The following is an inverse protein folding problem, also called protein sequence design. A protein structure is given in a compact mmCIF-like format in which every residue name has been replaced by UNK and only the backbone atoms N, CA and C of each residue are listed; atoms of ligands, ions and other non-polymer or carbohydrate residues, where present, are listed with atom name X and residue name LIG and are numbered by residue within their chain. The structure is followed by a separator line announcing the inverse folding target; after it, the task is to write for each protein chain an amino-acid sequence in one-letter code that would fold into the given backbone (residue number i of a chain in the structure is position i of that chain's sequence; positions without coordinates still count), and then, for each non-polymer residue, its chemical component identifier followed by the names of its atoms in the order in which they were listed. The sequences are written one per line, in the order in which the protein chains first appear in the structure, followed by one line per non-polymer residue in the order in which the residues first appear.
data_IF_636921723464
#
_entry.id   IF_636921723464
#
_cell.length_a   1.000
_cell.length_b   1.000
_cell.length_c   1.000
_cell.angle_alpha   90.00
_cell.angle_beta   90.00
_cell.angle_gamma   90.00
#
_symmetry.space_group_name_H-M   'P 1'
#
loop_
_entity.id
_entity.type
_entity.pdbx_description
1 polymer ?
#
# COMPACT_ATOMS: atom_id res chain seq x y z
N UNK A 1 15.93 16.66 57.42
CA UNK A 1 16.07 16.42 56.04
C UNK A 1 16.01 15.18 55.14
N UNK A 2 14.92 15.44 54.72
CA UNK A 2 14.84 13.85 53.76
C UNK A 2 15.01 14.53 52.31
N UNK A 3 16.00 14.10 51.94
CA UNK A 3 15.35 14.01 50.29
C UNK A 3 14.47 13.73 49.44
N UNK A 4 13.78 13.64 48.63
CA UNK A 4 12.69 12.97 47.58
C UNK A 4 13.56 12.97 46.58
N UNK A 5 14.38 11.89 46.87
CA UNK A 5 14.73 10.91 45.34
C UNK A 5 13.59 10.69 44.61
N UNK A 6 14.21 11.71 43.20
CA UNK A 6 13.46 11.30 41.84
C UNK A 6 13.84 10.03 41.23
N UNK A 7 12.73 9.63 41.99
CA UNK A 7 12.20 8.25 40.98
C UNK A 7 12.68 8.12 39.59
N UNK A 8 13.53 7.92 39.00
CA UNK A 8 14.18 7.40 37.57
C UNK A 8 13.14 6.66 37.46
N UNK A 9 11.89 6.62 36.56
CA UNK A 9 11.40 4.61 36.20
C UNK A 9 11.89 4.44 35.14
N UNK A 10 11.61 2.86 35.12
CA UNK A 10 12.70 2.46 34.13
C UNK A 10 11.86 2.29 32.64
N UNK A 11 12.20 2.55 31.79
CA UNK A 11 11.59 2.49 30.30
C UNK A 11 10.99 1.36 29.64
N UNK A 12 10.15 0.52 30.69
CA UNK A 12 10.44 -0.91 29.91
C UNK A 12 8.99 -1.49 30.98
N UNK A 13 7.95 -0.41 30.99
CA UNK A 13 6.63 -1.39 31.65
C UNK A 13 6.27 -2.14 30.46
N UNK A 14 6.94 -3.82 31.19
CA UNK A 14 6.40 -5.00 30.46
C UNK A 14 4.64 -4.98 30.39
N UNK A 15 4.32 -4.79 29.23
CA UNK A 15 2.79 -5.04 29.16
C UNK A 15 2.26 -6.14 29.42
N UNK A 16 1.31 -7.14 30.92
CA UNK A 16 0.88 -7.91 31.42
C UNK A 16 0.72 -8.85 30.55
N UNK A 17 1.51 -10.37 30.94
CA UNK A 17 0.84 -11.07 29.86
C UNK A 17 -0.26 -12.19 30.42
N UNK A 18 -1.07 -11.58 31.63
CA UNK A 18 -2.26 -12.27 31.93
C UNK A 18 -3.28 -10.85 31.10
N UNK A 19 -3.68 -11.37 30.21
CA UNK A 19 -5.19 -10.68 29.42
C UNK A 19 -6.06 -10.10 30.37
N UNK A 20 -6.44 -11.21 31.47
CA UNK A 20 -7.19 -10.51 32.38
C UNK A 20 -7.20 -9.24 33.29
N UNK A 21 -6.37 -8.67 33.06
CA UNK A 21 -5.72 -7.56 33.75
C UNK A 21 -5.38 -6.78 32.59
N UNK A 22 -5.03 -6.80 31.63
CA UNK A 22 -5.76 -5.43 30.15
C UNK A 22 -6.44 -4.66 30.93
N UNK A 23 -5.69 -3.33 31.01
CA UNK A 23 -7.27 -2.25 30.58
C UNK A 23 -6.83 -1.28 29.74
N UNK A 24 -7.49 -1.28 28.86
CA UNK A 24 -7.54 -0.19 27.97
C UNK A 24 -8.43 0.85 28.27
N UNK A 25 -7.87 1.75 28.48
CA UNK A 25 -8.07 3.12 28.82
C UNK A 25 -8.09 4.13 28.11
N UNK A 26 -8.96 5.30 27.30
CA UNK A 26 -8.42 6.18 26.24
C UNK A 26 -7.40 7.08 27.53
N UNK A 27 -6.38 7.20 26.88
CA UNK A 27 -5.17 8.37 27.17
C UNK A 27 -5.29 9.59 27.01
N UNK A 28 -5.62 9.86 25.70
CA UNK A 28 -6.06 11.29 25.18
C UNK A 28 -6.82 11.35 23.92
N UNK A 29 -6.98 12.83 23.52
CA UNK A 29 -7.78 12.48 22.27
C UNK A 29 -7.04 13.75 21.41
N UNK A 30 -5.84 13.31 20.12
CA UNK A 30 -5.43 14.09 19.99
C UNK A 30 -6.27 14.44 18.52
N UNK A 31 -6.55 16.04 18.51
CA UNK A 31 -7.70 16.92 17.68
C UNK A 31 -7.02 17.66 16.64
N UNK A 32 -7.77 17.86 15.53
CA UNK A 32 -6.58 19.22 14.74
C UNK A 32 -7.59 18.95 12.98
N UNK A 33 -7.28 17.64 12.91
CA UNK A 33 -7.83 17.36 11.73
C UNK A 33 -9.25 17.92 11.41
N UNK A 34 -10.08 18.77 10.30
CA UNK A 34 -11.01 18.88 9.68
C UNK A 34 -12.05 17.78 9.35
N UNK A 35 -11.31 16.90 8.74
CA UNK A 35 -12.00 15.37 7.76
C UNK A 35 -11.34 13.98 8.82
N UNK A 36 -12.19 13.30 8.29
CA UNK A 36 -11.81 11.59 8.56
C UNK A 36 -10.36 11.44 8.59
N UNK A 37 -9.79 10.85 9.31
CA UNK A 37 -8.31 10.12 9.50
C UNK A 37 -8.16 9.52 8.99
N UNK A 38 -7.70 8.88 8.01
CA UNK A 38 -7.88 8.09 7.47
C UNK A 38 -6.54 7.05 7.54
N UNK A 39 -5.19 7.23 7.77
CA UNK A 39 -3.98 7.16 8.25
C UNK A 39 -3.58 7.07 8.91
N UNK A 40 -2.89 6.63 10.17
CA UNK A 40 -1.27 6.63 10.90
C UNK A 40 -0.74 6.33 11.23
N UNK A 41 0.60 6.71 11.23
CA UNK A 41 2.13 6.21 11.17
C UNK A 41 3.14 6.49 12.07
N UNK A 42 3.96 5.40 12.43
CA UNK A 42 5.26 5.78 13.71
C UNK A 42 6.35 6.23 12.99
N UNK A 43 6.67 6.82 13.00
CA UNK A 43 8.60 6.90 12.83
C UNK A 43 9.43 5.97 13.25
N UNK A 44 10.51 5.30 12.72
CA UNK A 44 11.21 4.17 13.07
C UNK A 44 11.50 4.40 14.67
N UNK A 45 11.26 5.51 15.27
CA UNK A 45 12.10 5.90 16.64
C UNK A 45 11.20 5.54 17.37
N UNK A 46 9.71 5.89 17.35
CA UNK A 46 8.76 6.25 17.99
C UNK A 46 8.61 7.66 18.86
N UNK A 47 9.23 8.58 17.97
CA UNK A 47 9.37 9.86 19.13
C UNK A 47 8.09 10.67 17.88
N UNK A 48 7.78 10.27 16.95
CA UNK A 48 6.48 10.92 16.33
C UNK A 48 5.35 9.85 15.32
N UNK A 49 4.65 10.58 15.41
CA UNK A 49 3.10 9.87 14.92
C UNK A 49 2.76 10.76 13.85
N UNK A 50 2.73 10.61 12.90
CA UNK A 50 1.85 11.04 11.81
C UNK A 50 0.24 10.74 11.26
N UNK A 51 -0.84 11.60 10.96
CA UNK A 51 -2.20 11.19 10.47
C UNK A 51 -2.43 11.68 9.21
N UNK A 52 -2.61 11.14 8.53
CA UNK A 52 -3.35 11.65 6.85
C UNK A 52 -4.77 11.79 7.09
N UNK A 53 -5.50 12.53 6.64
CA UNK A 53 -6.83 12.86 6.45
C UNK A 53 -7.80 13.61 5.08
N UNK A 54 -8.70 13.30 5.02
CA UNK A 54 -10.11 13.63 4.32
C UNK A 54 -9.25 15.39 3.97
N UNK A 55 -8.94 15.99 5.23
CA UNK A 55 -8.72 17.36 5.18
C UNK A 55 -7.92 17.84 4.27
N UNK A 56 -7.07 16.78 3.24
CA UNK A 56 -5.67 17.22 2.38
C UNK A 56 -4.74 17.15 3.02
N UNK A 57 -4.41 17.10 4.49
CA UNK A 57 -4.01 17.34 5.35
C UNK A 57 -3.44 16.23 6.00
N UNK A 58 -1.31 16.20 6.18
CA UNK A 58 -0.90 15.52 7.13
C UNK A 58 -0.10 16.06 9.01
N UNK A 59 -0.78 15.68 9.62
CA UNK A 59 -0.35 16.34 10.87
C UNK A 59 0.47 15.09 11.72
N UNK A 60 1.28 16.09 12.12
CA UNK A 60 2.69 15.96 12.89
C UNK A 60 2.12 16.07 14.64
N UNK A 61 2.51 14.20 15.04
CA UNK A 61 1.98 14.87 16.67
C UNK A 61 3.62 14.11 17.68
N UNK A 62 3.45 14.37 18.32
CA UNK A 62 4.28 14.39 19.81
C UNK A 62 4.07 14.07 20.67
N UNK A 63 4.28 12.31 20.74
CA UNK A 63 3.91 11.48 21.57
C UNK A 63 4.29 11.58 22.92
N UNK A 64 5.50 12.46 23.84
CA UNK A 64 5.96 12.55 25.13
C UNK A 64 4.81 13.67 25.52
N UNK A 65 3.80 14.81 24.70
CA UNK A 65 2.64 15.70 25.19
C UNK A 65 1.70 15.45 24.28
N UNK A 66 1.16 14.14 23.63
CA UNK A 66 0.50 13.90 22.82
C UNK A 66 -0.14 15.23 22.30
N UNK A 67 0.25 16.37 21.70
CA UNK A 67 0.17 17.19 21.22
C UNK A 67 0.13 17.60 19.72
N UNK A 68 -0.38 18.48 19.02
CA UNK A 68 0.03 18.48 17.33
C UNK A 68 1.09 19.51 17.49
N UNK A 69 2.30 19.15 16.74
CA UNK A 69 3.61 19.65 16.77
C UNK A 69 3.83 20.67 14.93
N UNK A 70 3.35 19.57 14.12
CA UNK A 70 3.67 20.43 12.47
C UNK A 70 1.99 20.64 12.13
N UNK A 71 1.93 20.93 11.32
CA UNK A 71 1.09 20.43 9.76
C UNK A 71 1.85 20.78 8.47
N UNK A 72 1.40 19.42 7.63
CA UNK A 72 2.40 19.28 6.56
C UNK A 72 1.14 19.82 5.49
N UNK A 73 1.27 20.56 4.53
CA UNK A 73 -0.25 20.97 3.37
C UNK A 73 0.63 20.22 2.60
N UNK A 74 0.79 19.05 2.22
CA UNK A 74 0.63 18.42 1.23
C UNK A 74 0.63 19.18 -0.72
N UNK A 75 -0.10 19.58 -0.31
CA UNK A 75 -0.68 19.48 -2.09
C UNK A 75 -1.62 18.95 -2.52
N UNK A 76 -2.14 17.61 -2.15
CA UNK A 76 -3.02 16.88 -2.39
C UNK A 76 -4.52 17.43 -2.27
N UNK A 77 -5.14 17.40 -3.61
CA UNK A 77 -6.25 18.09 -3.92
C UNK A 77 -7.34 17.35 -3.22
N UNK A 78 -7.64 16.31 -2.63
CA UNK A 78 -8.46 15.42 -2.54
C UNK A 78 -7.80 14.43 -1.08
N UNK A 79 -8.91 13.35 -0.73
CA UNK A 79 -8.17 13.15 0.57
C UNK A 79 -7.13 12.37 0.59
N UNK A 80 -6.21 12.55 1.49
CA UNK A 80 -5.02 11.28 1.79
C UNK A 80 -5.58 9.91 2.02
N UNK A 81 -5.35 8.66 1.61
CA UNK A 81 -5.51 7.92 2.25
C UNK A 81 -4.39 6.80 2.94
N UNK A 82 -3.31 7.44 2.19
CA UNK A 82 -2.19 6.83 3.11
C UNK A 82 -0.95 7.80 3.49
N UNK A 83 -0.02 7.37 4.44
CA UNK A 83 1.18 8.33 4.37
C UNK A 83 2.21 7.35 5.41
N UNK A 84 2.92 7.50 5.20
CA UNK A 84 4.57 6.85 5.66
C UNK A 84 5.54 7.81 6.20
N UNK A 85 6.45 7.50 6.97
CA UNK A 85 7.76 7.94 7.08
C UNK A 85 8.61 7.52 6.30
N UNK A 86 9.38 8.32 5.69
CA UNK A 86 10.66 7.48 4.82
C UNK A 86 11.49 7.02 5.42
N UNK A 87 12.02 5.68 5.53
CA UNK A 87 12.78 4.92 6.48
C UNK A 87 13.89 5.78 6.13
N UNK A 88 14.51 5.91 7.31
CA UNK A 88 16.19 6.94 8.01
C UNK A 88 16.01 8.04 7.38
N UNK A 89 15.17 8.54 6.95
CA UNK A 89 15.10 10.32 7.20
C UNK A 89 14.82 10.97 8.16
N UNK A 90 14.83 10.10 9.25
CA UNK A 90 15.16 10.80 10.62
C UNK A 90 14.09 11.60 10.88
N UNK A 91 12.69 11.55 10.57
CA UNK A 91 11.37 11.53 10.72
C UNK A 91 10.75 13.01 9.70
N UNK A 92 12.25 13.33 9.21
CA UNK A 92 12.35 14.58 8.12
C UNK A 92 11.05 14.39 7.08
N UNK A 93 10.85 13.45 5.95
CA UNK A 93 10.03 13.33 5.34
C UNK A 93 9.10 12.34 5.15
N UNK A 94 8.24 12.29 4.46
CA UNK A 94 6.92 11.59 4.43
C UNK A 94 6.69 11.26 2.79
N UNK A 95 6.01 10.09 2.93
CA UNK A 95 5.25 9.80 1.26
C UNK A 95 3.45 9.58 1.35
N UNK A 96 2.97 10.59 0.83
CA UNK A 96 1.59 10.94 0.78
C UNK A 96 0.64 10.28 -0.66
N UNK A 97 0.17 9.56 -0.31
CA UNK A 97 -1.06 8.99 -1.85
C UNK A 97 -2.47 9.45 -1.53
N UNK A 98 -3.46 8.89 -1.86
CA UNK A 98 -4.91 8.95 -1.71
C UNK A 98 -5.93 9.11 -3.07
N UNK A 99 -6.84 9.84 -3.17
CA UNK A 99 -7.82 10.22 -4.15
C UNK A 99 -7.91 10.73 -5.45
N UNK A 100 -6.52 11.64 -5.39
CA UNK A 100 -6.47 12.29 -6.38
C UNK A 100 -5.43 11.38 -7.23
N UNK A 101 -4.99 10.45 -7.08
CA UNK A 101 -4.15 9.04 -7.63
C UNK A 101 -2.42 9.88 -7.79
N UNK A 102 -2.43 10.94 -6.87
CA UNK A 102 -1.13 11.64 -6.78
C UNK A 102 0.20 10.55 -5.69
N UNK A 103 0.86 11.09 -5.83
CA UNK A 103 2.01 10.23 -4.55
C UNK A 103 2.65 11.42 -4.83
N UNK A 104 3.20 12.34 -2.95
CA UNK A 104 4.16 12.91 -3.06
C UNK A 104 5.03 12.54 -1.80
N UNK A 105 5.68 13.40 -2.14
CA UNK A 105 7.50 13.18 -0.69
C UNK A 105 7.24 15.05 -0.42
N UNK A 106 7.37 14.74 1.36
CA UNK A 106 7.48 15.82 1.61
C UNK A 106 7.83 16.40 2.98
N UNK A 107 8.31 17.42 2.71
CA UNK A 107 8.98 18.12 4.29
C UNK A 107 8.17 17.67 5.45
N UNK A 108 8.84 17.11 6.32
CA UNK A 108 7.76 17.63 8.10
C UNK A 108 8.03 18.38 8.65
N UNK A 109 9.65 18.99 8.44
CA UNK A 109 10.17 20.32 9.20
C UNK A 109 10.29 21.34 7.72
N UNK A 110 10.38 23.03 8.69
CA UNK A 110 10.70 24.02 7.66
C UNK A 110 8.99 24.69 6.61
N UNK A 111 9.62 24.92 5.32
CA UNK A 111 8.43 25.65 4.77
C UNK A 111 7.77 24.26 4.25
N UNK A 112 7.88 23.10 4.48
CA UNK A 112 6.65 21.89 4.52
C UNK A 112 7.10 21.34 2.99
N UNK A 113 8.19 21.66 1.94
CA UNK A 113 8.27 21.78 0.62
C UNK A 113 7.42 20.23 0.52
N UNK A 114 6.36 20.09 -0.60
CA UNK A 114 5.99 18.65 -1.79
C UNK A 114 6.31 19.02 -2.58
N UNK A 115 6.70 17.41 -3.27
CA UNK A 115 7.21 17.39 -4.29
C UNK A 115 6.25 16.39 -4.81
N UNK A 116 5.43 16.39 -6.11
CA UNK A 116 5.20 15.32 -6.79
C UNK A 116 6.04 14.26 -7.18
N UNK A 117 5.81 13.33 -6.79
CA UNK A 117 6.73 11.71 -7.52
C UNK A 117 5.84 11.10 -8.73
N UNK A 118 4.38 11.02 -9.01
CA UNK A 118 3.70 10.61 -9.86
C UNK A 118 2.47 11.16 -9.73
N UNK A 119 1.84 11.24 -10.71
CA UNK A 119 0.07 11.21 -11.13
C UNK A 119 -0.36 9.94 -11.49
N UNK A 120 -1.13 9.68 -10.57
CA UNK A 120 -2.23 8.39 -11.62
C UNK A 120 -3.66 8.61 -12.27
N UNK A 121 -4.52 7.45 -12.93
CA UNK A 121 -5.67 8.31 -13.03
C UNK A 121 -6.34 7.73 -12.28
N UNK A 122 -5.92 6.94 -11.10
CA UNK A 122 -7.12 6.10 -10.16
C UNK A 122 -6.59 6.65 -8.90
N UNK A 123 -7.64 6.29 -7.85
CA UNK A 123 -6.91 6.70 -6.57
C UNK A 123 -5.82 5.56 -5.60
N UNK A 124 -4.94 6.03 -5.04
CA UNK A 124 -4.06 5.37 -4.32
C UNK A 124 -4.20 4.66 -3.11
N UNK A 125 -4.65 4.07 -2.47
CA UNK A 125 -4.69 3.04 -0.95
C UNK A 125 -4.23 2.69 0.15
N UNK A 126 -2.85 2.98 -0.63
CA UNK A 126 -1.43 1.91 0.62
C UNK A 126 0.04 2.99 0.12
N UNK A 127 0.57 2.72 1.17
CA UNK A 127 2.22 3.42 1.08
C UNK A 127 2.62 1.96 1.90
N UNK A 128 3.51 1.58 1.10
CA UNK A 128 4.72 0.80 2.28
C UNK A 128 5.80 0.21 1.45
N UNK A 129 6.85 0.92 2.53
CA UNK A 129 8.13 0.95 2.35
C UNK A 129 8.58 -0.62 2.48
N UNK A 130 9.45 -1.18 1.16
CA UNK A 130 10.22 -2.81 1.26
C UNK A 130 11.08 -2.40 2.18
N UNK A 131 11.08 -3.39 2.94
CA UNK A 131 12.22 -3.61 4.28
C UNK A 131 13.75 -4.41 3.96
N UNK A 132 14.31 -3.15 4.30
CA UNK A 132 15.97 -3.35 4.04
C UNK A 132 16.27 -2.65 2.62
N UNK A 133 15.09 -1.97 2.16
CA UNK A 133 15.30 -0.56 0.87
C UNK A 133 14.43 0.48 1.27
N UNK A 134 15.07 1.51 1.85
CA UNK A 134 14.40 2.99 2.13
C UNK A 134 13.89 3.80 1.45
N UNK A 135 14.82 3.78 -0.12
CA UNK A 135 14.05 4.25 -0.43
C UNK A 135 12.70 3.62 -1.87
N UNK A 136 12.56 2.83 -1.50
CA UNK A 136 11.72 1.92 -2.12
C UNK A 136 10.28 1.74 -1.46
N UNK A 137 9.31 1.77 -1.86
CA UNK A 137 8.05 1.53 -1.40
C UNK A 137 6.86 0.93 -2.46
N UNK A 138 5.52 0.58 -2.16
CA UNK A 138 4.67 0.09 -2.79
C UNK A 138 3.77 1.15 -2.83
N UNK A 139 2.75 1.14 -3.61
CA UNK A 139 1.63 1.64 -3.49
C UNK A 139 0.20 0.44 -3.98
N UNK A 140 -0.72 0.21 -3.53
CA UNK A 140 -1.78 -0.15 -4.05
C UNK A 140 -2.85 0.77 -4.75
N UNK A 141 -3.45 0.33 -5.83
CA UNK A 141 -4.42 0.86 -6.58
C UNK A 141 -6.03 0.44 -7.09
N UNK A 142 -6.90 1.81 -7.36
CA UNK A 142 -8.22 0.59 -7.30
C UNK A 142 -8.11 -0.08 -8.96
N UNK A 143 -7.16 0.56 -9.87
CA UNK A 143 -7.66 0.00 -11.16
C UNK A 143 -6.39 -1.42 -10.97
N UNK A 144 -6.37 -2.13 -9.59
CA UNK A 144 -5.89 -3.22 -9.36
C UNK A 144 -4.53 -3.67 -9.66
N UNK A 145 -3.99 -2.25 -9.75
CA UNK A 145 -2.29 -2.61 -9.30
C UNK A 145 -1.74 -2.55 -8.31
N UNK A 146 -0.12 -2.92 -8.41
CA UNK A 146 0.49 -2.44 -7.25
C UNK A 146 1.42 -2.04 -7.74
N UNK A 147 1.80 -0.63 -8.26
CA UNK A 147 3.22 -0.37 -8.13
C UNK A 147 4.06 0.10 -7.56
N UNK A 148 5.34 0.17 -7.99
CA UNK A 148 7.30 0.26 -7.74
C UNK A 148 7.48 1.49 -7.53
N UNK A 149 8.15 2.08 -6.61
CA UNK A 149 7.98 3.34 -6.61
C UNK A 149 10.06 3.59 -6.42
N UNK A 150 10.98 4.10 -6.64
CA UNK A 150 12.43 4.52 -6.06
C UNK A 150 12.22 6.03 -5.77
N UNK A 151 12.74 6.59 -4.98
CA UNK A 151 12.80 7.89 -4.17
C UNK A 151 14.02 8.59 -5.09
N UNK A 152 15.26 7.52 -5.44
CA UNK A 152 16.24 8.44 -6.16
C UNK A 152 16.05 8.33 -7.66
N UNK A 153 15.19 7.31 -8.22
CA UNK A 153 14.69 8.00 -9.20
C UNK A 153 13.97 9.15 -9.41
N UNK A 154 13.64 9.95 -10.72
CA UNK A 154 13.25 11.29 -10.73
C UNK A 154 11.83 10.43 -11.72
N UNK A 155 10.64 10.10 -11.24
CA UNK A 155 9.85 9.88 -12.33
C UNK A 155 9.01 11.22 -12.27
N UNK A 156 8.98 11.78 -13.71
CA UNK A 156 8.09 13.01 -14.38
C UNK A 156 6.80 12.82 -13.67
N UNK A 157 6.14 13.80 -13.10
CA UNK A 157 5.14 13.76 -12.77
C UNK A 157 4.10 13.16 -14.18
N UNK A 158 3.96 13.20 -15.40
CA UNK A 158 3.62 12.59 -16.47
C UNK A 158 4.16 11.08 -16.58
N UNK A 159 4.82 10.42 -15.90
CA UNK A 159 5.70 9.40 -15.94
C UNK A 159 4.46 8.12 -15.34
N UNK A 160 3.99 7.42 -15.83
CA UNK A 160 3.48 6.17 -15.21
C UNK A 160 4.61 5.40 -14.46
N UNK A 161 4.77 5.03 -13.34
CA UNK A 161 5.05 4.60 -12.63
C UNK A 161 4.94 2.58 -12.49
N UNK A 162 6.23 2.47 -12.72
CA UNK A 162 6.28 0.72 -13.32
C UNK A 162 5.35 0.05 -12.42
N UNK A 163 4.60 -0.46 -13.05
CA UNK A 163 3.27 -1.67 -12.60
C UNK A 163 4.48 -2.92 -12.29
N UNK A 164 4.24 -3.37 -10.81
CA UNK A 164 5.49 -4.55 -10.27
C UNK A 164 4.27 -6.14 -10.00
N UNK A 165 2.71 -5.00 -10.43
CA UNK A 165 1.95 -6.79 -10.03
C UNK A 165 0.51 -6.32 -10.68
N UNK A 166 -0.19 -6.53 -11.58
CA UNK A 166 -1.70 -6.96 -12.13
C UNK A 166 -2.63 -8.03 -11.30
N UNK A 167 -3.69 -7.20 -10.59
CA UNK A 167 -3.92 -8.09 -9.94
C UNK A 167 -5.73 -8.55 -10.88
N UNK A 168 -5.40 -8.96 -12.11
CA UNK A 168 -6.58 -9.04 -13.15
C UNK A 168 -8.07 -9.61 -12.74
N UNK A 169 -7.97 -10.24 -11.64
CA UNK A 169 -8.98 -11.03 -11.18
C UNK A 169 -9.38 -11.29 -9.89
N UNK A 170 -8.46 -10.23 -9.21
CA UNK A 170 -8.98 -9.81 -7.54
C UNK A 170 -10.17 -8.43 -7.67
N UNK A 171 -10.73 -8.33 -6.15
CA UNK A 171 -11.04 -7.02 -6.32
C UNK A 171 -10.23 -6.14 -5.73
N UNK A 172 -10.45 -5.13 -5.72
CA UNK A 172 -9.78 -3.65 -5.41
C UNK A 172 -9.21 -3.96 -4.31
N UNK A 173 -7.86 -3.81 -4.44
CA UNK A 173 -6.41 -4.42 -3.25
C UNK A 173 -7.35 -3.18 -2.02
N UNK A 174 -7.08 -3.36 -0.67
CA UNK A 174 -7.31 -2.34 0.05
C UNK A 174 -6.40 -2.48 1.26
N UNK A 175 -5.07 -3.35 1.02
CA UNK A 175 -3.99 -2.99 2.00
C UNK A 175 -2.96 -4.38 1.66
N UNK A 176 -1.52 -3.57 2.13
CA UNK A 176 -0.68 -4.65 1.82
C UNK A 176 0.50 -4.69 2.78
N UNK A 177 0.87 -5.92 3.59
CA UNK A 177 1.86 -5.79 4.33
C UNK A 177 2.69 -7.01 4.48
N UNK A 178 4.41 -6.81 4.36
CA UNK A 178 5.08 -7.50 4.50
C UNK A 178 5.13 -8.53 5.81
N UNK A 179 6.18 -9.53 5.10
CA UNK A 179 6.22 -10.62 6.81
C UNK A 179 7.41 -9.78 7.03
N UNK A 180 7.31 -10.00 8.88
CA UNK A 180 8.21 -9.33 9.50
C UNK A 180 9.79 -9.82 9.31
N UNK A 181 10.01 -11.23 9.37
CA UNK A 181 11.06 -11.67 8.73
C UNK A 181 11.28 -12.21 7.80
N UNK A 182 11.18 -11.83 6.39
CA UNK A 182 10.81 -12.69 5.33
C UNK A 182 10.25 -11.16 4.12
N UNK A 183 11.59 -10.35 4.34
CA UNK A 183 11.35 -9.06 3.29
C UNK A 183 11.32 -9.09 2.35
N UNK A 184 11.54 -10.58 1.39
CA UNK A 184 10.94 -10.55 -0.10
C UNK A 184 9.27 -10.77 -0.07
N UNK A 185 8.74 -11.27 1.21
CA UNK A 185 7.04 -11.83 1.37
C UNK A 185 6.44 -11.43 1.64
N UNK A 186 5.11 -10.52 0.76
CA UNK A 186 4.08 -9.85 0.96
C UNK A 186 3.15 -9.99 0.58
N UNK A 187 1.79 -9.95 1.38
CA UNK A 187 0.42 -10.36 1.62
C UNK A 187 -0.33 -8.52 0.91
N UNK A 188 -1.41 -9.42 0.39
CA UNK A 188 -2.76 -8.34 -0.48
C UNK A 188 -3.70 -9.13 -0.06
N UNK A 189 -4.20 -7.91 0.95
CA UNK A 189 -6.22 -8.04 0.62
C UNK A 189 -7.27 -7.28 0.24
N UNK A 190 -7.78 -7.72 -0.82
CA UNK A 190 -8.32 -7.12 -1.88
C UNK A 190 -9.95 -7.12 -1.26
N UNK A 191 -10.60 -6.31 -2.29
CA UNK A 191 -12.71 -6.34 -1.57
C UNK A 191 -13.07 -8.01 -2.40
N UNK A 192 -12.05 -8.96 -2.44
CA UNK A 192 -12.83 -10.11 -2.53
C UNK A 192 -12.22 -11.12 -1.61
N UNK A 193 -13.05 -12.26 -1.09
CA UNK A 193 -12.50 -12.84 0.36
C UNK A 193 -11.14 -13.97 0.05
N UNK A 194 -10.34 -13.44 -0.61
CA UNK A 194 -8.81 -14.10 -1.19
C UNK A 194 -7.69 -13.18 -0.99
N UNK A 195 -6.81 -13.15 0.57
CA UNK A 195 -5.75 -12.80 0.72
C UNK A 195 -4.89 -13.36 -0.12
N UNK A 196 -4.06 -12.69 -1.04
CA UNK A 196 -2.85 -13.09 -1.77
C UNK A 196 -1.17 -13.15 -1.01
N UNK A 197 -0.67 -13.68 -0.97
CA UNK A 197 0.74 -13.56 -0.45
C UNK A 197 1.43 -14.16 -2.25
N UNK A 198 2.76 -12.70 -1.95
CA UNK A 198 3.69 -12.80 -2.83
C UNK A 198 5.37 -12.63 -2.41
N UNK A 199 6.14 -13.36 -3.38
CA UNK A 199 8.17 -13.22 -3.42
C UNK A 199 8.12 -12.44 -3.85
N UNK A 200 8.59 -11.16 -3.80
CA UNK A 200 9.21 -10.63 -4.72
C UNK A 200 10.26 -10.57 -5.93
N UNK A 201 10.65 -12.03 -4.98
CA UNK A 201 11.92 -12.70 -5.47
C UNK A 201 11.22 -13.62 -7.14
N UNK A 202 10.06 -13.85 -7.13
CA UNK A 202 9.22 -14.57 -7.85
C UNK A 202 8.25 -13.89 -8.41
N UNK A 203 8.29 -12.73 -8.91
CA UNK A 203 7.18 -11.44 -9.13
C UNK A 203 7.62 -11.76 -10.38
N UNK A 204 7.21 -12.28 -11.14
CA UNK A 204 7.69 -11.90 -12.93
C UNK A 204 7.90 -10.42 -13.03
N UNK A 205 9.19 -10.01 -13.05
CA UNK A 205 9.64 -8.66 -13.67
C UNK A 205 10.03 -8.91 -14.79
N UNK A 206 9.01 -8.18 -15.83
CA UNK A 206 9.60 -7.91 -17.27
C UNK A 206 10.24 -6.20 -17.32
N UNK A 207 11.07 -6.26 -16.62
CA UNK A 207 11.95 -4.67 -16.93
C UNK A 207 13.17 -4.40 -18.15
N UNK A 208 12.63 -5.37 -19.44
CA UNK A 208 13.29 -5.17 -20.21
C UNK A 208 12.84 -4.71 -21.71
N UNK A 209 11.47 -5.06 -22.52
CA UNK A 209 10.99 -5.15 -23.12
C UNK A 209 9.40 -4.63 -23.86
N UNK A 210 9.05 -3.80 -22.87
CA UNK A 210 7.86 -2.89 -23.47
C UNK A 210 6.99 -3.58 -23.76
N UNK A 211 7.07 -4.53 -24.00
CA UNK A 211 5.96 -5.50 -25.27
C UNK A 211 4.92 -6.06 -24.19
N UNK A 212 3.53 -5.73 -24.73
CA UNK A 212 2.17 -6.50 -24.10
C UNK A 212 2.45 -8.22 -24.05
N UNK A 213 2.00 -8.95 -23.08
CA UNK A 213 2.20 -10.29 -23.11
C UNK A 213 1.08 -10.59 -23.12
N UNK A 214 0.59 -11.89 -23.99
CA UNK A 214 -0.16 -11.87 -24.52
C UNK A 214 -1.28 -13.08 -23.22
N UNK A 215 -2.36 -12.47 -23.16
CA UNK A 215 -3.24 -12.71 -22.18
C UNK A 215 -3.95 -14.07 -21.70
N UNK A 216 -3.09 -15.32 -21.57
CA UNK A 216 -3.54 -16.73 -21.41
C UNK A 216 -2.55 -17.45 -20.99
N UNK A 217 -1.97 -17.17 -19.94
CA UNK A 217 -0.47 -17.79 -19.38
C UNK A 217 -1.39 -17.71 -18.23
N UNK A 218 -2.14 -18.05 -17.11
CA UNK A 218 -2.07 -18.41 -16.21
C UNK A 218 -1.48 -18.40 -14.87
N UNK A 219 -2.17 -17.12 -14.21
CA UNK A 219 -2.61 -17.30 -12.35
C UNK A 219 -2.23 -18.58 -11.95
N UNK A 220 -3.27 -19.84 -12.50
CA UNK A 220 -2.96 -21.37 -11.90
C UNK A 220 -1.50 -21.93 -11.84
N UNK A 221 -0.79 -21.29 -12.89
CA UNK A 221 1.26 -22.11 -12.27
C UNK A 221 1.80 -21.97 -11.16
N UNK A 222 1.34 -21.11 -10.37
CA UNK A 222 2.32 -20.40 -9.57
C UNK A 222 1.93 -21.77 -8.19
N UNK A 223 0.55 -22.17 -8.28
CA UNK A 223 -0.13 -23.29 -7.10
C UNK A 223 0.49 -24.15 -7.25
N UNK A 224 0.60 -24.92 -8.35
CA UNK A 224 0.98 -26.45 -8.22
C UNK A 224 1.73 -26.71 -7.22
N UNK A 225 1.80 -27.65 -6.33
CA UNK A 225 2.42 -28.05 -5.28
C UNK A 225 3.92 -29.44 -6.29
N UNK A 226 4.67 -29.42 -5.88
CA UNK A 226 5.71 -30.44 -6.65
C UNK A 226 5.44 -31.83 -5.64
N UNK A 227 4.44 -32.34 -6.47
CA UNK A 227 4.25 -34.23 -5.81
C UNK A 227 2.79 -34.14 -6.77
N UNK A 228 3.09 -35.35 -7.23
CA UNK A 228 2.22 -36.58 -8.03
C UNK A 228 1.12 -35.89 -8.30
N UNK A 229 0.58 -35.57 -9.90
CA UNK A 229 -0.55 -36.01 -10.18
C UNK A 229 -1.36 -37.15 -9.79
N UNK A 230 -2.64 -37.17 -9.65
CA UNK A 230 -3.18 -38.40 -9.28
C UNK A 230 -3.08 -39.39 -10.64
N UNK A 231 -3.01 -40.23 -11.04
CA UNK A 231 -3.19 -40.84 -12.91
C UNK A 231 -4.98 -41.30 -12.58
N UNK A 232 -5.50 -40.48 -13.43
CA UNK A 232 -6.79 -40.75 -13.81
C UNK A 232 -7.58 -39.68 -14.17
N UNK A 233 -6.58 -38.20 -15.21
CA UNK A 233 -8.24 -37.71 -16.22
C UNK A 233 -7.81 -37.19 -17.18
N UNK A 234 -8.76 -38.47 -18.25
CA UNK A 234 -7.98 -38.00 -19.44
C UNK A 234 -9.46 -36.79 -19.71
N UNK A 235 -8.53 -36.09 -20.22
CA UNK A 235 -9.18 -34.86 -21.14
C UNK A 235 -8.86 -34.65 -22.63
N UNK A 236 -9.79 -35.02 -23.28
CA UNK A 236 -9.43 -35.16 -24.83
C UNK A 236 -8.88 -33.68 -25.55
N UNK A 237 -7.90 -34.32 -26.02
CA UNK A 237 -7.24 -33.49 -27.02
C UNK A 237 -8.10 -33.70 -28.18
N UNK A 238 -8.84 -32.78 -29.02
CA UNK A 238 -9.59 -32.79 -29.83
C UNK A 238 -10.66 -30.96 -30.08
N UNK A 239 -9.96 -30.73 -31.56
CA UNK A 239 -10.48 -29.94 -32.59
C UNK A 239 -10.79 -28.33 -31.98
N UNK A 240 -9.72 -27.52 -31.99
CA UNK A 240 -10.22 -26.17 -32.99
C UNK A 240 -10.64 -26.48 -34.79
N UNK A 241 -11.16 -25.40 -35.45
CA UNK A 241 -11.45 -23.75 -35.09
C UNK A 241 -12.69 -23.61 -36.13
N UNK A 242 -14.09 -23.25 -35.29
CA UNK A 242 -15.26 -23.17 -37.09
C UNK A 242 -15.51 -21.48 -36.28
N UNK A 243 -15.23 -20.48 -37.48
CA UNK A 243 -15.95 -19.78 -37.66
C UNK A 243 -17.55 -20.11 -38.05
N UNK A 244 -18.12 -18.67 -37.13
CA UNK A 244 -19.33 -18.65 -38.14
C UNK A 244 -19.29 -17.08 -37.17
N UNK A 245 -19.10 -16.04 -38.65
CA UNK A 245 -20.41 -15.19 -39.29
C UNK A 245 -21.53 -15.14 -38.00
N UNK A 246 -21.79 -13.68 -38.39
CA UNK A 246 -22.52 -12.64 -38.07
C UNK A 246 -23.95 -13.05 -38.41
N UNK A 247 -25.18 -13.20 -37.95
CA UNK A 247 -26.76 -13.16 -38.54
C UNK A 247 -27.20 -11.79 -38.81
N UNK A 248 -27.39 -11.20 -39.84
CA UNK A 248 -28.11 -9.79 -39.78
C UNK A 248 -29.61 -10.40 -40.15
N UNK A 249 -30.52 -9.75 -38.94
CA UNK A 249 -31.68 -9.78 -39.26
C UNK A 249 -32.36 -8.69 -40.39
N UNK A 250 -33.35 -9.80 -41.18
CA UNK A 250 -34.17 -9.59 -42.06
C UNK A 250 -35.45 -9.70 -42.25
N UNK A 251 -36.59 -8.96 -41.89
CA UNK A 251 -37.82 -8.84 -42.05
C UNK A 251 -38.47 -8.72 -43.11
N UNK A 252 -39.72 -9.63 -42.90
CA UNK A 252 -40.27 -9.64 -44.19
C UNK A 252 -41.13 -10.60 -44.70
N UNK A 253 -42.85 -10.70 -44.84
CA UNK A 253 -43.63 -11.47 -46.17
C UNK A 253 -43.38 -12.90 -46.62
N UNK A 254 -44.72 -13.65 -46.80
CA UNK A 254 -45.75 -13.59 -46.33
C UNK A 254 -46.42 -14.69 -47.57
N UNK A 255 -47.61 -14.97 -47.00
CA UNK A 255 -48.35 -16.36 -47.71
C UNK A 255 -48.51 -16.78 -46.81
#
# INVERSE_FOLDING_TARGET
ARELGFLRMPRTELIPKDWGVLKLELQTKLQGHRGCVNTISWNNEGTRLISGSDDTTVRIWDPSTWSNVGLVDTGHSRNIFAAEFVPGSGDREIVSCGLDGEVRLSQTEGDGASRLLAENEDMLLTVTFVPGFPSVFLTTQEDRTVRIFDLREKHGASEDPPVLLSLRRAGSPSDLCFHPSRPSCFAIGCSDPIVRAYDLRMTPVHASTGRRLDSRVDEWAMFAPTGSVPPGTRYNSGEGPHTRQTFRQMAGSGG
#
